data_IF_248929648029
#
_entry.id   IF_248929648029
#
_cell.length_a   1.000
_cell.length_b   1.000
_cell.length_c   1.000
_cell.angle_alpha   90.00
_cell.angle_beta   90.00
_cell.angle_gamma   90.00
#
_symmetry.space_group_name_H-M   'P 1'
#
loop_
_entity.id
_entity.type
_entity.pdbx_description
1 polymer ?
#
# COMPACT_ATOMS: atom_id res chain seq x y z
N UNK A 1 4.06 -7.55 -24.16
CA UNK A 1 5.27 -6.29 -23.45
C UNK A 1 5.43 -4.70 -23.89
N UNK A 2 5.44 -4.42 -22.72
CA UNK A 2 5.93 -3.01 -23.11
C UNK A 2 7.23 -2.73 -23.42
N UNK A 3 7.32 -1.65 -24.57
CA UNK A 3 8.45 -1.25 -24.93
C UNK A 3 8.16 0.11 -24.24
N UNK A 4 9.42 0.20 -23.09
CA UNK A 4 9.76 1.53 -22.43
C UNK A 4 10.88 2.18 -23.16
N UNK A 5 10.77 3.70 -23.13
CA UNK A 5 11.47 4.38 -23.59
C UNK A 5 12.81 4.36 -23.09
N UNK A 6 14.23 4.90 -23.15
CA UNK A 6 15.19 5.05 -22.48
C UNK A 6 15.08 5.97 -21.47
N UNK A 7 15.32 5.93 -20.21
CA UNK A 7 15.16 6.68 -19.01
C UNK A 7 15.77 7.48 -19.25
N UNK A 8 15.66 8.98 -19.04
CA UNK A 8 15.86 9.92 -18.85
C UNK A 8 17.01 10.17 -17.54
N UNK A 9 18.44 10.30 -17.91
CA UNK A 9 19.65 10.52 -16.87
C UNK A 9 20.02 12.17 -17.00
N UNK A 10 20.25 12.26 -15.74
CA UNK A 10 20.57 13.60 -15.47
C UNK A 10 21.71 13.45 -14.02
N UNK A 11 22.81 14.51 -14.26
CA UNK A 11 23.65 14.45 -13.58
C UNK A 11 23.09 16.09 -11.55
N UNK A 12 23.39 15.27 -10.83
CA UNK A 12 23.63 16.29 -9.97
C UNK A 12 24.44 15.87 -8.84
N UNK A 13 24.44 16.97 -7.57
CA UNK A 13 25.23 16.59 -6.75
C UNK A 13 24.88 15.48 -5.71
N UNK A 14 25.53 14.63 -5.03
CA UNK A 14 25.96 14.24 -3.85
C UNK A 14 25.75 14.72 -2.40
N UNK A 15 25.13 15.46 -2.08
CA UNK A 15 25.32 15.97 -0.81
C UNK A 15 25.90 15.31 -0.10
N UNK A 16 24.75 14.24 0.70
CA UNK A 16 25.48 13.07 2.12
C UNK A 16 24.85 11.59 1.49
N UNK A 17 25.14 11.15 2.42
CA UNK A 17 24.12 10.00 2.30
C UNK A 17 24.06 8.93 3.77
N UNK A 18 22.54 9.62 3.58
CA UNK A 18 21.99 9.13 5.06
C UNK A 18 21.18 7.65 5.57
N UNK A 19 20.78 7.34 6.16
CA UNK A 19 20.36 6.03 6.57
C UNK A 19 18.77 6.25 7.15
N UNK A 20 18.06 5.27 6.63
CA UNK A 20 16.85 4.99 7.57
C UNK A 20 16.36 4.18 7.94
N UNK A 21 15.99 4.16 9.52
CA UNK A 21 15.81 2.58 10.34
C UNK A 21 14.05 2.04 9.93
N UNK A 22 13.80 0.97 9.28
CA UNK A 22 12.34 0.37 8.60
C UNK A 22 11.98 -0.39 9.18
N UNK A 23 10.54 -0.45 9.46
CA UNK A 23 9.70 -0.97 9.94
C UNK A 23 10.51 -2.34 10.97
N UNK A 24 11.26 -3.47 10.13
CA UNK A 24 11.90 -4.69 10.49
C UNK A 24 13.15 -4.61 10.62
N UNK A 25 13.65 -2.98 11.24
CA UNK A 25 14.95 -2.72 11.95
C UNK A 25 16.25 -2.77 10.70
N UNK A 26 15.82 -3.15 9.81
CA UNK A 26 16.98 -3.10 8.31
C UNK A 26 17.02 -1.26 8.28
N UNK A 27 18.65 -0.94 8.52
CA UNK A 27 19.28 0.07 8.42
C UNK A 27 19.46 0.18 6.62
N UNK A 28 18.56 1.30 6.05
CA UNK A 28 19.09 1.41 4.16
C UNK A 28 19.26 2.62 4.57
N UNK A 29 20.36 2.74 3.49
CA UNK A 29 21.47 3.85 3.29
C UNK A 29 20.82 4.62 1.97
N UNK A 30 20.30 5.77 1.86
CA UNK A 30 20.30 6.60 1.15
C UNK A 30 20.72 8.34 0.31
N UNK A 31 21.04 8.41 -0.39
CA UNK A 31 21.60 9.58 -1.15
C UNK A 31 20.82 10.74 -0.98
N UNK A 32 21.20 11.90 -0.44
CA UNK A 32 20.88 13.21 -0.50
C UNK A 32 21.43 14.00 -1.44
N UNK A 33 20.38 14.73 -2.35
CA UNK A 33 21.28 15.04 -3.29
C UNK A 33 20.77 17.06 -3.43
N UNK A 34 21.55 17.73 -4.44
CA UNK A 34 20.56 18.58 -4.86
C UNK A 34 19.66 18.36 -5.83
N UNK A 35 18.57 19.18 -5.43
CA UNK A 35 17.39 18.91 -5.87
C UNK A 35 17.57 18.96 -7.39
N UNK A 36 16.98 18.69 -8.08
CA UNK A 36 17.07 18.16 -9.97
C UNK A 36 16.07 17.24 -10.46
N UNK A 37 15.49 18.15 -11.65
CA UNK A 37 14.65 17.61 -12.39
C UNK A 37 15.04 16.56 -13.30
N UNK A 38 13.80 15.45 -12.95
CA UNK A 38 14.12 14.49 -13.60
C UNK A 38 12.65 13.63 -14.00
N UNK A 39 12.41 13.87 -15.71
CA UNK A 39 11.04 13.14 -16.22
C UNK A 39 10.13 13.95 -15.08
N UNK A 40 9.93 15.10 -15.45
CA UNK A 40 9.44 16.09 -14.79
C UNK A 40 8.60 16.02 -13.41
N UNK A 41 9.76 15.64 -12.37
CA UNK A 41 9.59 15.78 -11.00
C UNK A 41 10.44 16.23 -10.67
N UNK A 42 10.87 16.83 -9.13
CA UNK A 42 11.92 17.66 -8.81
C UNK A 42 12.15 16.10 -7.87
N UNK A 43 13.32 15.61 -7.72
CA UNK A 43 14.31 14.69 -6.98
C UNK A 43 15.50 15.22 -5.88
N UNK A 44 15.45 15.12 -4.97
CA UNK A 44 16.59 15.20 -3.52
C UNK A 44 17.00 14.24 -3.05
N UNK A 45 16.31 12.81 -3.27
CA UNK A 45 16.25 11.50 -2.45
C UNK A 45 16.21 10.36 -3.61
N UNK A 46 17.13 9.50 -3.29
CA UNK A 46 17.35 7.89 -3.98
C UNK A 46 18.14 6.71 -3.17
N UNK A 47 16.93 5.79 -3.36
CA UNK A 47 17.71 4.62 -2.14
C UNK A 47 19.40 3.97 -2.99
N UNK A 48 19.91 3.64 -1.77
CA UNK A 48 20.97 2.94 -2.15
C UNK A 48 21.06 1.97 -2.01
N UNK A 49 19.77 1.56 -1.11
CA UNK A 49 19.39 0.17 -0.81
C UNK A 49 20.42 -0.70 -0.30
N UNK A 50 21.53 -1.05 0.05
CA UNK A 50 22.23 -1.20 1.31
C UNK A 50 23.94 -1.02 1.20
N UNK A 51 24.81 -1.16 2.05
CA UNK A 51 26.39 -0.81 2.07
C UNK A 51 26.86 -1.19 1.20
N UNK A 52 26.59 -2.79 0.65
CA UNK A 52 27.41 -3.69 0.15
C UNK A 52 26.88 -2.44 -1.58
N UNK A 53 25.70 -2.43 -1.65
CA UNK A 53 25.67 -1.64 -3.32
C UNK A 53 26.12 -0.16 -3.24
N UNK A 54 25.92 0.42 -1.89
CA UNK A 54 26.74 1.75 -1.98
C UNK A 54 27.96 1.50 -2.58
N UNK A 55 29.19 0.29 -1.87
CA UNK A 55 30.09 0.01 -2.72
C UNK A 55 30.30 -0.34 -3.50
N UNK A 56 29.57 -1.25 -4.40
CA UNK A 56 29.48 -1.82 -5.87
C UNK A 56 29.37 -0.38 -6.71
N UNK A 57 28.73 0.03 -6.04
CA UNK A 57 28.17 1.28 -7.50
C UNK A 57 29.58 2.39 -7.29
N UNK A 58 30.48 2.19 -6.32
CA UNK A 58 31.80 3.54 -5.62
C UNK A 58 31.49 4.67 -5.39
N UNK A 59 30.23 4.98 -5.19
CA UNK A 59 29.64 6.46 -4.80
C UNK A 59 30.33 7.41 -3.44
N UNK A 60 30.81 8.41 -3.33
CA UNK A 60 31.54 9.38 -2.45
C UNK A 60 30.70 9.99 -1.97
N UNK A 61 29.97 10.59 -1.08
CA UNK A 61 29.70 11.88 -0.50
C UNK A 61 30.94 12.91 -0.66
N UNK A 62 29.85 13.89 -1.67
CA UNK A 62 30.25 14.54 -2.81
C UNK A 62 30.41 14.21 -4.00
N UNK A 63 30.37 13.36 -4.59
CA UNK A 63 30.34 12.95 -6.19
C UNK A 63 29.11 13.93 -6.87
N UNK A 64 29.17 14.09 -7.70
CA UNK A 64 28.72 14.01 -9.14
C UNK A 64 27.88 12.99 -9.35
N UNK A 65 26.58 12.82 -9.31
CA UNK A 65 26.18 11.39 -9.79
C UNK A 65 25.27 10.96 -10.76
N UNK A 66 24.74 10.32 -11.26
CA UNK A 66 23.83 10.01 -12.47
C UNK A 66 23.02 9.37 -11.75
N UNK A 67 21.82 10.41 -11.71
CA UNK A 67 20.32 9.89 -11.48
C UNK A 67 19.36 9.52 -12.86
N UNK A 68 18.65 9.04 -12.31
CA UNK A 68 17.33 8.02 -13.28
C UNK A 68 16.20 8.22 -12.90
N UNK A 69 15.00 7.58 -13.54
CA UNK A 69 14.13 7.24 -12.37
C UNK A 69 13.42 5.95 -13.55
N UNK A 70 13.71 4.40 -12.28
CA UNK A 70 13.18 3.52 -12.74
C UNK A 70 11.97 3.20 -13.03
N UNK A 71 11.54 2.95 -14.54
CA UNK A 71 9.98 2.91 -14.99
C UNK A 71 9.21 3.89 -14.84
N UNK A 72 10.23 5.30 -15.25
CA UNK A 72 9.40 6.83 -14.79
C UNK A 72 9.02 7.20 -13.35
N UNK A 73 9.08 6.53 -12.43
CA UNK A 73 8.68 6.63 -11.08
C UNK A 73 9.52 6.59 -9.95
N UNK A 74 10.22 5.76 -9.90
CA UNK A 74 11.62 5.82 -8.51
C UNK A 74 12.83 6.22 -8.61
N UNK A 75 13.20 7.55 -8.06
CA UNK A 75 14.55 7.67 -8.42
C UNK A 75 15.77 6.46 -8.17
N UNK A 76 16.97 6.79 -8.76
CA UNK A 76 17.61 5.35 -8.50
C UNK A 76 18.93 6.14 -9.06
N UNK A 77 20.27 6.09 -8.14
CA UNK A 77 21.33 6.27 -8.72
C UNK A 77 22.32 5.38 -9.25
N UNK A 78 22.49 5.66 -10.50
CA UNK A 78 23.01 5.18 -11.39
C UNK A 78 24.90 4.67 -10.74
N UNK A 79 25.82 5.67 -10.59
CA UNK A 79 26.80 5.85 -10.17
C UNK A 79 27.56 6.98 -10.55
N UNK A 80 28.83 7.12 -10.07
CA UNK A 80 29.24 8.63 -10.01
C UNK A 80 30.01 9.08 -11.39
N UNK A 81 30.22 10.02 -11.76
CA UNK A 81 30.56 10.46 -12.44
C UNK A 81 32.24 10.71 -12.08
N UNK A 82 32.57 9.56 -12.20
CA UNK A 82 34.36 10.06 -11.71
C UNK A 82 35.26 11.14 -12.51
N UNK A 83 34.99 11.07 -13.29
CA UNK A 83 36.17 12.46 -14.18
C UNK A 83 35.61 13.55 -13.77
N UNK A 84 34.76 13.94 -12.80
CA UNK A 84 34.73 14.77 -12.26
C UNK A 84 34.79 15.23 -10.75
N UNK A 85 35.63 14.18 -10.01
CA UNK A 85 36.11 14.27 -8.63
C UNK A 85 37.00 15.10 -8.52
N UNK A 86 37.77 16.11 -7.67
CA UNK A 86 38.10 16.85 -7.15
C UNK A 86 39.30 16.82 -6.03
N UNK A 87 38.52 15.45 -5.56
CA UNK A 87 39.56 14.85 -4.24
C UNK A 87 38.99 15.26 -2.81
N UNK A 88 37.91 15.92 -2.85
CA UNK A 88 37.30 16.37 -1.64
C UNK A 88 36.22 15.23 -1.22
N UNK A 89 36.16 14.49 -1.77
CA UNK A 89 35.38 13.52 -1.82
C UNK A 89 35.32 12.07 -0.94
N UNK A 90 34.10 11.87 -0.01
CA UNK A 90 34.76 11.30 1.26
C UNK A 90 33.80 9.48 1.09
N UNK A 91 34.19 8.31 1.24
CA UNK A 91 33.42 7.21 1.75
C UNK A 91 32.06 7.30 2.77
N UNK A 92 31.10 7.15 2.00
CA UNK A 92 30.10 6.36 3.40
C UNK A 92 30.70 4.89 3.92
N UNK A 93 30.28 5.64 5.26
CA UNK A 93 30.69 4.45 6.17
C UNK A 93 29.43 4.19 7.00
N UNK A 94 28.67 2.91 6.77
CA UNK A 94 27.58 2.35 7.24
C UNK A 94 27.67 2.54 9.07
N UNK A 95 26.77 3.04 9.48
CA UNK A 95 26.99 3.03 10.94
C UNK A 95 26.89 1.76 11.57
N UNK A 96 27.50 1.87 13.20
CA UNK A 96 27.70 0.33 13.75
C UNK A 96 26.80 0.61 14.90
N UNK A 97 25.81 2.04 15.16
CA UNK A 97 25.03 1.51 15.98
C UNK A 97 23.11 2.57 15.42
N UNK A 98 22.34 2.27 15.89
CA UNK A 98 21.22 2.58 15.41
C UNK A 98 21.21 3.97 15.56
N UNK A 99 20.92 5.15 14.61
CA UNK A 99 20.60 6.42 14.30
C UNK A 99 19.46 6.59 15.01
N UNK A 100 18.36 5.78 15.53
CA UNK A 100 17.07 5.80 15.85
C UNK A 100 17.29 5.61 17.77
N UNK A 101 18.07 4.88 18.30
CA UNK A 101 18.11 4.09 19.25
C UNK A 101 19.63 3.67 20.11
N UNK A 102 20.85 4.40 19.52
CA UNK A 102 22.31 3.56 19.82
C UNK A 102 22.28 2.53 20.05
N UNK A 103 20.99 1.11 19.74
CA UNK A 103 21.47 -0.11 19.77
C UNK A 103 22.92 -0.79 18.54
N UNK A 104 23.56 -1.04 19.12
CA UNK A 104 24.58 -1.79 18.15
C UNK A 104 23.88 -3.05 16.74
N UNK A 105 23.91 -2.35 15.40
CA UNK A 105 23.69 -2.90 14.55
C UNK A 105 24.27 -4.17 14.08
N UNK A 106 23.51 -4.86 13.85
CA UNK A 106 24.02 -6.43 13.47
C UNK A 106 23.24 -6.96 11.97
N UNK A 107 23.71 -7.57 10.89
CA UNK A 107 23.08 -8.62 10.55
C UNK A 107 22.04 -9.58 11.09
N UNK A 108 21.00 -9.82 10.73
CA UNK A 108 20.51 -11.40 11.15
C UNK A 108 20.74 -12.49 11.07
N UNK A 109 21.64 -12.38 10.20
CA UNK A 109 22.85 -14.00 9.77
C UNK A 109 24.06 -13.11 9.45
N UNK A 110 24.87 -14.18 9.68
CA UNK A 110 26.50 -13.83 9.04
C UNK A 110 26.55 -13.24 7.64
N UNK A 111 25.76 -13.94 6.74
CA UNK A 111 26.02 -13.86 5.39
C UNK A 111 24.85 -12.92 4.50
N UNK A 112 23.68 -12.39 5.66
CA UNK A 112 22.98 -11.35 5.17
C UNK A 112 23.49 -9.68 5.32
N UNK A 113 23.62 -9.72 3.75
CA UNK A 113 23.97 -8.03 3.21
C UNK A 113 23.39 -6.91 3.56
N UNK A 114 22.09 -6.95 4.55
CA UNK A 114 21.22 -5.97 5.31
C UNK A 114 21.55 -6.02 6.22
N UNK A 115 21.82 -4.69 7.25
CA UNK A 115 22.68 -4.66 8.32
C UNK A 115 21.07 -4.04 9.37
N UNK A 116 20.73 -4.51 10.12
CA UNK A 116 19.22 -4.19 11.31
C UNK A 116 19.31 -4.02 12.76
N UNK A 117 18.48 -3.14 13.14
CA UNK A 117 18.73 -2.75 14.65
C UNK A 117 17.40 -3.94 15.42
N UNK A 118 18.69 -4.67 16.37
CA UNK A 118 17.96 -5.70 16.64
C UNK A 118 17.11 -5.37 17.86
N UNK A 119 16.90 -4.14 18.45
CA UNK A 119 15.91 -3.48 19.29
C UNK A 119 14.28 -3.16 18.98
N UNK A 120 13.74 -4.62 18.25
CA UNK A 120 12.74 -4.42 17.45
C UNK A 120 11.22 -4.16 18.52
N UNK A 121 11.51 -4.21 19.55
CA UNK A 121 10.38 -3.84 20.49
C UNK A 121 9.98 -2.00 20.74
N UNK A 122 11.27 -1.56 21.45
CA UNK A 122 11.41 -0.56 21.68
C UNK A 122 12.26 0.56 21.00
N UNK A 123 12.82 0.36 19.59
CA UNK A 123 13.57 1.38 18.93
C UNK A 123 12.34 2.18 18.57
N UNK A 124 12.40 4.00 18.73
CA UNK A 124 11.87 4.64 18.00
C UNK A 124 11.25 4.72 16.47
N UNK A 125 12.02 4.60 16.16
CA UNK A 125 12.08 4.67 14.26
C UNK A 125 11.16 3.18 13.79
N UNK A 126 11.33 1.95 14.64
CA UNK A 126 10.74 0.39 14.30
C UNK A 126 9.34 0.53 14.98
N UNK A 127 8.92 1.05 15.59
CA UNK A 127 7.51 1.55 16.58
C UNK A 127 7.13 2.57 15.59
N UNK A 128 7.38 3.97 15.22
CA UNK A 128 6.70 4.52 14.40
C UNK A 128 6.73 4.06 12.54
N UNK A 129 7.36 3.18 12.18
CA UNK A 129 7.25 2.53 10.95
C UNK A 129 6.02 1.00 11.23
N UNK A 130 5.94 0.30 12.33
CA UNK A 130 5.61 -0.09 12.57
C UNK A 130 3.70 0.79 13.04
N UNK A 131 3.46 1.86 13.79
CA UNK A 131 2.15 2.14 14.03
C UNK A 131 1.23 2.87 11.80
N UNK A 132 2.59 3.48 11.60
CA UNK A 132 2.67 3.61 10.49
C UNK A 132 1.83 2.39 8.94
N UNK A 133 2.48 1.22 9.47
CA UNK A 133 1.91 -0.31 9.00
C UNK A 133 0.78 -0.58 9.30
N UNK A 134 0.56 -0.17 10.67
CA UNK A 134 -0.96 -0.55 10.94
C UNK A 134 -1.94 0.28 10.39
N UNK A 135 -1.58 1.90 9.98
CA UNK A 135 -2.48 2.36 9.13
C UNK A 135 -2.78 2.15 7.91
N UNK A 136 -1.23 1.37 7.06
CA UNK A 136 -1.46 1.48 5.55
C UNK A 136 -2.72 0.88 5.52
N UNK A 137 -3.00 0.97 3.86
CA UNK A 137 -4.23 0.72 2.88
C UNK A 137 -4.44 -1.09 2.90
N UNK A 138 -3.35 -1.62 2.76
CA UNK A 138 -3.19 -3.27 2.92
C UNK A 138 -3.19 -3.73 4.16
N UNK A 139 -3.39 -3.11 5.55
CA UNK A 139 -3.98 -3.21 6.73
C UNK A 139 -4.87 -2.41 7.09
N UNK A 140 -5.12 -1.83 8.36
CA UNK A 140 -6.14 -1.52 8.64
C UNK A 140 -7.21 -0.55 7.77
N UNK A 141 -6.32 0.42 6.53
CA UNK A 141 -6.32 1.60 6.04
C UNK A 141 -7.19 2.33 6.57
N UNK A 142 -6.35 3.18 7.47
CA UNK A 142 -6.48 4.57 8.17
C UNK A 142 -5.50 5.62 7.65
N UNK A 143 -6.68 5.99 6.87
CA UNK A 143 -6.48 7.71 6.07
C UNK A 143 -5.45 8.78 6.93
N UNK A 144 -6.13 8.88 7.99
CA UNK A 144 -5.41 9.98 9.25
C UNK A 144 -4.21 9.67 9.77
N UNK A 145 -3.51 8.36 9.80
CA UNK A 145 -2.96 8.32 10.40
C UNK A 145 -1.59 7.74 9.52
N UNK A 146 -1.38 9.55 9.07
CA UNK A 146 -0.14 9.35 8.49
C UNK A 146 1.51 9.32 9.54
N UNK A 147 2.45 9.29 8.35
CA UNK A 147 3.76 9.60 9.62
C UNK A 147 4.02 10.69 10.86
N UNK A 148 3.48 11.46 10.42
CA UNK A 148 3.25 12.63 11.27
C UNK A 148 2.53 12.56 12.48
N UNK A 149 1.07 11.71 12.25
CA UNK A 149 0.47 11.70 13.19
C UNK A 149 1.22 10.50 14.15
N UNK A 150 1.68 9.31 13.57
CA UNK A 150 2.29 8.33 14.27
C UNK A 150 3.17 8.85 15.16
N UNK A 151 4.20 9.68 14.53
CA UNK A 151 5.26 10.34 15.80
C UNK A 151 4.59 11.26 17.07
N UNK A 152 3.21 11.71 16.55
CA UNK A 152 2.50 12.40 17.30
C UNK A 152 2.03 11.95 18.67
N UNK A 153 1.61 10.65 18.17
CA UNK A 153 1.22 9.39 19.01
C UNK A 153 2.43 9.18 20.11
N UNK A 154 3.28 8.44 19.22
CA UNK A 154 4.41 8.29 20.18
C UNK A 154 5.05 9.43 21.31
N UNK A 155 5.32 10.40 20.47
CA UNK A 155 5.59 11.86 20.96
C UNK A 155 4.97 12.08 22.32
N UNK A 156 3.31 12.21 22.55
CA UNK A 156 2.81 12.65 23.21
C UNK A 156 2.11 11.33 24.39
N UNK A 157 3.22 10.72 24.34
CA UNK A 157 2.67 9.45 24.81
C UNK A 157 1.61 8.56 25.01
N UNK A 158 0.86 8.46 23.59
CA UNK A 158 -0.66 8.02 23.51
C UNK A 158 -0.46 6.73 23.48
N UNK A 159 0.35 6.10 22.67
CA UNK A 159 1.30 5.03 22.88
C UNK A 159 2.41 4.68 23.05
N UNK A 160 2.81 3.55 23.10
CA UNK A 160 3.63 2.77 23.97
C UNK A 160 4.35 1.92 22.84
N UNK A 161 3.34 0.96 22.07
CA UNK A 161 3.37 0.31 21.10
C UNK A 161 1.99 0.12 20.17
N UNK A 162 2.70 -0.67 19.17
CA UNK A 162 1.25 -0.38 18.21
C UNK A 162 0.11 -1.18 18.84
N UNK A 163 0.04 -2.01 20.00
CA UNK A 163 -1.17 -3.00 20.89
C UNK A 163 -2.33 -1.28 20.76
N UNK A 164 -1.69 -0.28 22.11
CA UNK A 164 -2.31 0.99 22.90
C UNK A 164 -3.13 1.85 21.52
N UNK A 165 -2.99 1.48 20.55
CA UNK A 165 -3.43 2.31 18.90
C UNK A 165 -5.29 1.94 19.44
N UNK A 166 -5.95 1.40 19.31
CA UNK A 166 -6.82 1.11 19.53
C UNK A 166 -8.04 1.35 21.30
N UNK A 167 -6.84 1.99 21.74
CA UNK A 167 -7.20 2.53 23.33
C UNK A 167 -7.08 4.27 23.36
N UNK A 168 -6.31 4.79 21.86
CA UNK A 168 -6.29 6.07 21.94
C UNK A 168 -8.09 6.53 21.90
N UNK A 169 -7.96 7.66 23.12
CA UNK A 169 -9.41 8.05 23.31
C UNK A 169 -9.77 9.93 22.84
N UNK A 170 -10.60 10.61 23.12
CA UNK A 170 -10.43 11.79 23.18
C UNK A 170 -10.06 12.89 24.12
N UNK A 171 -9.91 11.75 25.19
CA UNK A 171 -9.47 12.52 26.37
C UNK A 171 -7.88 12.84 26.03
N UNK A 172 -7.43 11.74 25.56
CA UNK A 172 -5.71 11.23 25.24
C UNK A 172 -5.46 12.14 24.21
N UNK A 173 -6.04 12.61 23.37
CA UNK A 173 -5.77 13.57 22.21
C UNK A 173 -5.93 14.24 22.43
N UNK A 174 -6.90 15.25 23.35
CA UNK A 174 -6.94 16.28 23.86
C UNK A 174 -5.42 16.42 24.56
N UNK A 175 -4.80 15.97 25.00
CA UNK A 175 -3.92 16.33 25.83
C UNK A 175 -2.24 16.50 24.82
N UNK A 176 -2.83 15.87 23.71
CA UNK A 176 -1.44 16.51 22.59
C UNK A 176 -1.59 17.65 21.37
N UNK A 177 -0.78 18.48 21.30
CA UNK A 177 -0.76 19.72 20.79
C UNK A 177 -0.82 19.68 19.22
N UNK A 178 -0.56 18.32 18.63
CA UNK A 178 -0.82 18.21 17.44
C UNK A 178 -2.23 17.83 16.75
N UNK A 179 -2.77 17.17 17.90
CA UNK A 179 -4.25 16.46 18.01
C UNK A 179 -5.39 18.00 18.33
N UNK A 180 -5.22 18.69 18.64
CA UNK A 180 -5.64 19.78 18.58
C UNK A 180 -5.52 21.31 18.32
N UNK A 181 -6.78 21.82 18.35
CA UNK A 181 -6.88 23.57 17.78
C UNK A 181 -6.38 24.57 18.88
N UNK A 182 -5.97 25.36 18.79
CA UNK A 182 -5.56 26.67 19.49
C UNK A 182 -6.81 26.76 20.23
N UNK A 183 -8.18 26.72 19.91
CA UNK A 183 -9.27 26.48 21.36
C UNK A 183 -9.46 25.58 21.89
N UNK A 184 -8.27 24.69 22.17
CA UNK A 184 -8.53 23.15 22.52
C UNK A 184 -9.29 22.16 22.38
N UNK A 185 -10.27 22.31 20.96
CA UNK A 185 -10.44 21.15 20.16
C UNK A 185 -9.56 20.22 19.60
N UNK A 186 -10.78 19.14 19.84
CA UNK A 186 -9.65 18.24 18.73
C UNK A 186 -9.80 18.85 17.44
N UNK A 187 -9.00 18.71 16.55
CA UNK A 187 -8.71 19.09 14.40
C UNK A 187 -9.50 17.80 14.31
N UNK A 188 -10.40 18.16 13.11
CA UNK A 188 -11.04 17.65 11.96
C UNK A 188 -10.34 16.17 12.17
N UNK A 189 -9.04 15.95 12.03
CA UNK A 189 -8.17 14.75 11.43
C UNK A 189 -8.10 13.76 12.95
N UNK A 190 -8.42 14.35 13.89
CA UNK A 190 -8.27 13.67 15.31
C UNK A 190 -9.60 12.93 15.51
N UNK A 191 -10.77 13.92 15.60
CA UNK A 191 -12.41 13.06 15.30
C UNK A 191 -12.28 12.29 14.71
N UNK A 192 -11.93 12.76 13.09
CA UNK A 192 -11.57 11.84 12.10
C UNK A 192 -10.82 9.82 12.01
N UNK A 193 -9.78 10.09 13.10
CA UNK A 193 -9.19 8.85 13.67
C UNK A 193 -10.01 8.19 14.62
N UNK A 194 -10.62 8.77 15.64
CA UNK A 194 -11.61 8.27 16.76
C UNK A 194 -12.56 7.41 15.87
N UNK A 195 -13.50 7.82 15.03
CA UNK A 195 -14.12 6.97 14.35
C UNK A 195 -13.45 6.25 13.27
N UNK A 196 -12.84 6.22 12.68
CA UNK A 196 -12.01 5.26 12.00
C UNK A 196 -11.52 4.40 12.41
N UNK A 197 -11.05 4.82 13.70
CA UNK A 197 -10.43 3.48 14.85
C UNK A 197 -11.57 2.55 15.30
N UNK A 198 -12.62 2.93 15.43
CA UNK A 198 -13.29 2.06 15.97
C UNK A 198 -14.32 1.13 14.25
N UNK A 199 -14.64 1.85 13.13
CA UNK A 199 -15.22 1.47 12.26
C UNK A 199 -13.95 0.00 12.02
N UNK A 200 -12.75 0.44 11.91
CA UNK A 200 -11.78 -0.69 11.61
C UNK A 200 -11.56 -2.15 12.40
N UNK A 201 -12.30 -1.94 13.35
CA UNK A 201 -12.21 -3.03 14.50
C UNK A 201 -12.97 -4.52 13.76
N UNK A 202 -13.81 -4.14 13.00
CA UNK A 202 -14.84 -5.14 12.44
C UNK A 202 -14.10 -5.89 10.78
N UNK A 203 -12.59 -5.06 10.41
CA UNK A 203 -12.50 -5.67 9.43
C UNK A 203 -11.79 -7.09 9.82
N UNK A 204 -11.80 -7.53 8.19
CA UNK A 204 -11.56 -9.03 8.06
C UNK A 204 -10.20 -9.79 8.71
N UNK A 205 -10.02 -10.58 9.20
CA UNK A 205 -9.23 -11.53 10.12
C UNK A 205 -8.00 -11.26 9.49
N UNK A 206 -7.51 -11.09 8.10
CA UNK A 206 -6.40 -11.49 7.45
C UNK A 206 -5.74 -9.65 7.53
N UNK A 207 -6.56 -8.92 7.76
CA UNK A 207 -5.74 -7.44 7.91
C UNK A 207 -5.45 -7.69 8.96
N UNK A 208 -5.65 -7.62 10.21
CA UNK A 208 -5.29 -7.94 11.47
C UNK A 208 -3.82 -8.45 11.09
N UNK A 209 -3.94 -9.50 10.29
CA UNK A 209 -2.65 -10.79 10.14
C UNK A 209 -1.29 -9.39 9.50
N UNK A 210 -2.33 -8.89 8.51
CA UNK A 210 -1.00 -8.19 7.84
C UNK A 210 -0.74 -6.97 9.09
N UNK A 211 -1.51 -6.13 9.30
CA UNK A 211 -1.29 -5.07 10.33
C UNK A 211 0.28 -5.04 11.70
N UNK A 212 -0.15 -6.54 12.12
CA UNK A 212 0.79 -7.47 12.78
C UNK A 212 2.33 -7.38 12.35
N UNK A 213 2.45 -6.91 11.17
CA UNK A 213 3.87 -6.86 10.51
C UNK A 213 5.24 -7.98 10.33
N UNK A 214 4.00 -9.23 10.63
CA UNK A 214 4.71 -10.60 10.47
C UNK A 214 5.52 -10.22 9.24
N UNK A 215 6.78 -10.98 9.06
CA UNK A 215 7.80 -11.17 8.48
C UNK A 215 7.29 -11.84 7.53
N UNK A 216 7.14 -11.74 6.03
CA UNK A 216 6.93 -12.42 4.20
C UNK A 216 5.37 -12.74 4.66
N UNK A 217 4.70 -12.65 5.43
CA UNK A 217 3.52 -12.39 5.66
C UNK A 217 2.54 -10.99 5.23
N UNK A 218 2.73 -11.13 3.91
CA UNK A 218 1.85 -10.01 3.02
C UNK A 218 0.17 -10.65 2.73
N UNK A 219 -0.48 -9.97 2.19
CA UNK A 219 -1.94 -9.80 2.26
C UNK A 219 -2.28 -10.98 1.61
N UNK A 220 -1.83 -12.07 0.68
CA UNK A 220 -1.72 -13.65 0.10
C UNK A 220 -1.73 -14.50 1.30
N UNK A 221 -0.94 -14.42 1.77
CA UNK A 221 -0.27 -15.18 2.71
C UNK A 221 -1.68 -14.90 3.91
N UNK A 222 -1.80 -13.73 4.77
CA UNK A 222 -2.53 -13.66 5.65
C UNK A 222 -3.96 -14.12 5.20
N UNK A 223 -4.49 -14.05 4.20
CA UNK A 223 -5.68 -13.87 3.61
C UNK A 223 -5.48 -15.89 3.61
N UNK A 224 -4.74 -16.49 3.07
CA UNK A 224 -4.81 -17.87 3.49
C UNK A 224 -4.65 -18.48 4.57
N UNK A 225 -4.43 -17.88 5.65
CA UNK A 225 -4.32 -18.76 6.98
C UNK A 225 -5.44 -17.96 7.31
N UNK A 226 -5.95 -16.68 7.10
CA UNK A 226 -7.26 -16.68 7.99
C UNK A 226 -8.33 -17.44 7.50
N UNK A 227 -8.73 -17.30 6.12
CA UNK A 227 -9.23 -18.43 5.98
C UNK A 227 -9.54 -20.06 6.16
N UNK A 228 -8.42 -20.42 6.37
CA UNK A 228 -7.96 -21.72 6.62
C UNK A 228 -7.96 -22.05 8.45
N UNK A 229 -7.00 -21.22 8.60
CA UNK A 229 -7.35 -21.44 10.63
C UNK A 229 -8.72 -20.56 10.86
N UNK A 230 -9.39 -19.67 10.57
CA UNK A 230 -10.47 -19.47 10.87
C UNK A 230 -10.37 -18.41 12.12
N UNK A 231 -9.24 -18.28 12.51
CA UNK A 231 -8.99 -17.41 14.33
C UNK A 231 -7.71 -17.51 14.31
N UNK A 232 -7.73 -15.94 15.26
CA UNK A 232 -5.92 -15.55 15.34
C UNK A 232 -5.73 -16.76 16.62
N UNK A 233 -6.58 -17.25 17.61
CA UNK A 233 -5.96 -18.10 18.64
C UNK A 233 -5.78 -19.46 18.07
N UNK A 234 -6.57 -20.17 16.98
CA UNK A 234 -5.67 -21.04 15.88
C UNK A 234 -4.17 -21.02 15.36
N UNK A 235 -4.46 -19.56 14.32
CA UNK A 235 -3.19 -19.12 13.79
C UNK A 235 -1.83 -19.35 14.66
N UNK A 236 -2.03 -18.72 16.00
CA UNK A 236 -0.97 -18.72 17.42
C UNK A 236 -0.97 -19.94 17.72
N UNK A 237 -1.79 -20.66 17.97
CA UNK A 237 -0.98 -21.76 18.82
C UNK A 237 -1.30 -23.05 17.57
N UNK A 238 -1.30 -22.72 16.25
CA UNK A 238 -0.81 -23.96 15.35
C UNK A 238 0.44 -24.40 15.24
N UNK A 239 1.07 -25.42 14.85
CA UNK A 239 2.40 -26.05 14.24
C UNK A 239 3.09 -25.45 13.45
N UNK A 240 4.08 -25.16 13.38
CA UNK A 240 4.94 -24.91 12.13
C UNK A 240 4.35 -25.65 10.66
N UNK A 241 4.52 -26.96 11.17
CA UNK A 241 3.77 -27.81 9.99
C UNK A 241 2.34 -27.65 9.53
N UNK A 242 1.36 -27.84 10.72
CA UNK A 242 -0.01 -27.30 10.22
C UNK A 242 0.20 -25.88 9.07
N UNK A 243 0.53 -24.83 10.00
CA UNK A 243 1.09 -23.67 8.97
C UNK A 243 1.33 -23.43 7.62
N UNK A 244 2.47 -24.53 7.46
CA UNK A 244 3.20 -24.76 6.30
C UNK A 244 1.84 -25.69 5.82
N UNK A 245 1.03 -26.50 6.28
CA UNK A 245 0.48 -26.83 5.13
C UNK A 245 -1.14 -26.07 4.37
N UNK A 246 -1.09 -24.80 4.63
CA UNK A 246 -2.28 -23.87 4.18
C UNK A 246 -1.78 -23.98 3.06
N UNK A 247 -2.50 -24.11 1.79
CA UNK A 247 -2.26 -23.51 0.37
C UNK A 247 -1.93 -21.75 0.09
N UNK A 248 -0.73 -21.94 -0.26
CA UNK A 248 -0.23 -20.37 -0.58
C UNK A 248 0.95 -20.24 0.86
N UNK A 249 1.10 -20.79 1.05
CA UNK A 249 2.16 -20.45 2.74
C UNK A 249 3.02 -21.29 2.18
N UNK A 250 3.90 -21.31 2.31
CA UNK A 250 5.56 -21.82 2.40
C UNK A 250 6.17 -22.01 3.92
N UNK A 251 7.20 -22.70 3.97
CA UNK A 251 7.79 -23.52 5.03
C UNK A 251 8.71 -21.73 5.87
N UNK A 252 8.87 -20.87 5.00
CA UNK A 252 9.82 -19.80 5.41
C UNK A 252 8.62 -18.99 6.24
N UNK A 253 7.43 -18.83 5.12
CA UNK A 253 6.27 -17.67 5.92
C UNK A 253 5.87 -18.83 7.31
N UNK A 254 5.72 -20.12 7.46
CA UNK A 254 5.59 -20.83 8.71
C UNK A 254 6.23 -20.70 9.67
N UNK A 255 7.76 -20.78 9.32
CA UNK A 255 8.28 -20.65 10.56
C UNK A 255 8.52 -18.98 11.58
N UNK A 256 8.43 -18.05 10.12
CA UNK A 256 7.79 -16.72 10.74
C UNK A 256 7.13 -16.88 11.53
N UNK A 257 5.93 -17.05 11.42
CA UNK A 257 4.79 -17.31 11.87
C UNK A 257 4.70 -17.69 13.32
N UNK A 258 5.47 -18.97 13.65
CA UNK A 258 5.72 -19.49 14.09
C UNK A 258 6.64 -18.63 15.59
N UNK A 259 7.49 -18.33 15.08
CA UNK A 259 8.61 -17.41 15.81
C UNK A 259 8.32 -16.41 16.14
N UNK A 260 7.43 -16.14 15.11
CA UNK A 260 6.70 -14.67 15.60
C UNK A 260 5.95 -14.60 17.06
N UNK A 261 4.89 -15.26 17.12
CA UNK A 261 3.90 -15.54 18.26
C UNK A 261 4.76 -16.56 19.29
N UNK A 262 5.99 -17.05 19.36
CA UNK A 262 6.53 -17.45 20.35
C UNK A 262 6.96 -15.78 21.17
N UNK A 263 6.93 -14.83 20.63
CA UNK A 263 7.89 -14.02 21.42
C UNK A 263 6.82 -13.23 22.52
N UNK A 264 6.27 -12.88 23.73
CA UNK A 264 5.94 -12.61 24.39
C UNK A 264 5.10 -11.13 24.13
N UNK A 265 5.98 -10.20 23.67
CA UNK A 265 5.40 -8.66 24.03
C UNK A 265 4.97 -8.32 22.61
N UNK A 266 4.82 -9.81 21.74
CA UNK A 266 4.05 -9.73 20.40
C UNK A 266 2.86 -9.91 20.34
N UNK A 267 2.57 -11.55 21.57
CA UNK A 267 1.33 -12.13 21.71
C UNK A 267 0.67 -10.84 22.95
N UNK A 268 1.31 -9.80 23.69
CA UNK A 268 0.38 -9.02 24.33
C UNK A 268 -0.27 -7.80 23.67
N UNK A 269 0.24 -7.58 22.36
CA UNK A 269 0.00 -6.41 21.19
C UNK A 269 -1.14 -7.21 20.55
N UNK A 270 -1.39 -8.67 20.32
CA UNK A 270 -3.03 -9.43 20.23
C UNK A 270 -3.79 -8.91 21.13
N UNK A 271 -3.40 -9.31 22.34
CA UNK A 271 -4.57 -9.46 23.68
C UNK A 271 -4.90 -7.92 23.39
N UNK A 272 -3.99 -6.72 23.31
CA UNK A 272 -4.55 -5.57 23.89
C UNK A 272 -5.76 -5.39 22.61
N UNK A 273 -5.43 -5.41 21.38
CA UNK A 273 -6.18 -5.58 20.12
C UNK A 273 -7.91 -5.91 20.07
N UNK A 274 -7.66 -7.37 20.93
CA UNK A 274 -8.70 -8.36 21.03
C UNK A 274 -9.79 -7.47 22.31
N UNK A 275 -8.71 -6.74 23.11
CA UNK A 275 -9.41 -6.85 24.42
C UNK A 275 -10.11 -5.16 23.99
N UNK A 276 -9.38 -4.33 22.67
CA UNK A 276 -10.09 -3.38 22.37
C UNK A 276 -11.46 -3.73 21.47
N UNK A 277 -12.11 -4.86 20.94
CA UNK A 277 -12.64 -5.46 20.14
C UNK A 277 -12.72 -5.39 18.77
N UNK A 278 -11.40 -5.21 18.61
CA UNK A 278 -10.75 -6.09 17.22
C UNK A 278 -10.89 -7.03 16.88
N UNK A 279 -11.61 -7.26 15.49
CA UNK A 279 -12.14 -8.79 15.37
C UNK A 279 -10.97 -9.80 15.15
N UNK A 280 -11.16 -11.13 16.01
CA UNK A 280 -9.92 -11.91 16.32
C UNK A 280 -10.86 -13.05 15.41
N UNK A 281 -11.50 -13.22 14.91
CA UNK A 281 -11.93 -14.20 14.04
C UNK A 281 -12.92 -14.04 12.55
N UNK A 282 -12.58 -14.74 11.82
CA UNK A 282 -13.12 -14.91 10.27
C UNK A 282 -14.64 -15.74 10.69
N UNK A 283 -15.73 -15.32 10.27
CA UNK A 283 -17.24 -15.72 10.83
C UNK A 283 -17.21 -16.86 9.56
N UNK A 284 -17.32 -18.28 10.33
CA UNK A 284 -17.91 -19.30 9.43
C UNK A 284 -18.40 -18.79 8.37
N UNK A 285 -18.21 -18.56 6.70
CA UNK A 285 -19.06 -18.92 5.87
C UNK A 285 -19.52 -20.06 4.92
N UNK A 286 -19.83 -21.13 5.91
CA UNK A 286 -20.24 -21.73 5.85
C UNK A 286 -21.46 -21.33 5.40
N UNK A 287 -21.62 -20.45 4.07
CA UNK A 287 -23.03 -20.21 3.33
C UNK A 287 -23.60 -18.63 2.83
N UNK A 288 -22.22 -17.97 3.35
CA UNK A 288 -21.80 -16.74 1.85
C UNK A 288 -22.40 -16.82 0.52
N UNK A 289 -23.43 -17.30 0.05
CA UNK A 289 -23.64 -17.48 -1.42
C UNK A 289 -22.64 -16.71 -2.22
N UNK A 290 -21.88 -17.82 -2.35
CA UNK A 290 -20.59 -17.39 -3.33
C UNK A 290 -21.38 -17.51 -4.91
N UNK A 291 -21.75 -15.77 -4.64
CA UNK A 291 -22.99 -15.33 -5.86
C UNK A 291 -21.26 -15.00 -7.13
N UNK A 292 -20.88 -14.83 -6.90
CA UNK A 292 -19.34 -14.55 -7.97
C UNK A 292 -18.75 -16.04 -8.12
N UNK A 293 -18.77 -17.22 -7.23
CA UNK A 293 -17.90 -18.42 -8.04
C UNK A 293 -18.08 -18.61 -9.24
N UNK A 294 -16.82 -18.83 -9.24
CA UNK A 294 -16.34 -18.44 -11.24
C UNK A 294 -16.37 -17.61 -11.91
N UNK A 295 -16.49 -16.08 -11.31
CA UNK A 295 -17.31 -14.75 -11.76
C UNK A 295 -15.45 -14.37 -12.09
N UNK A 296 -15.19 -13.59 -13.39
CA UNK A 296 -13.73 -13.19 -12.98
C UNK A 296 -14.08 -11.34 -13.44
N UNK A 297 -13.75 -10.46 -12.48
CA UNK A 297 -13.77 -9.32 -12.86
C UNK A 297 -12.35 -8.81 -12.80
N UNK A 298 -12.78 -7.46 -13.74
CA UNK A 298 -11.38 -5.94 -13.77
C UNK A 298 -11.86 -4.85 -13.33
N UNK A 299 -11.25 -4.36 -12.42
CA UNK A 299 -11.62 -3.37 -11.63
C UNK A 299 -10.78 -1.99 -12.23
N UNK A 300 -11.56 -0.88 -13.04
CA UNK A 300 -10.58 0.17 -13.16
C UNK A 300 -11.61 1.20 -13.12
N UNK A 301 -10.63 2.86 -12.56
CA UNK A 301 -11.31 3.73 -12.46
C UNK A 301 -11.47 3.77 -10.85
N UNK A 302 -11.66 4.71 -10.48
CA UNK A 302 -12.21 4.93 -8.78
C UNK A 302 -13.43 5.54 -9.00
N UNK A 303 -13.59 4.38 -7.92
CA UNK A 303 -15.27 3.79 -7.61
C UNK A 303 -15.62 4.91 -6.12
N UNK A 304 -16.93 4.77 -5.98
CA UNK A 304 -17.47 6.30 -5.00
C UNK A 304 -16.81 6.02 -3.45
N UNK A 305 -17.45 4.90 -3.36
CA UNK A 305 -17.55 3.78 -1.78
C UNK A 305 -16.47 3.12 -1.71
N UNK A 306 -15.71 2.81 -3.01
CA UNK A 306 -14.71 1.63 -2.81
C UNK A 306 -13.06 2.15 -3.58
N UNK A 307 -12.75 1.96 -2.18
CA UNK A 307 -10.62 1.83 -2.80
C UNK A 307 -11.05 0.59 -3.75
N UNK A 308 -9.88 0.22 -4.57
CA UNK A 308 -9.58 -0.32 -5.68
C UNK A 308 -8.84 -2.25 -4.61
N UNK A 309 -8.54 -1.65 -3.59
CA UNK A 309 -8.02 -3.09 -2.80
C UNK A 309 -9.50 -3.20 -2.15
N UNK A 310 -10.30 -2.39 -1.42
CA UNK A 310 -11.84 -2.69 -0.41
C UNK A 310 -12.82 -3.14 -2.14
N UNK A 311 -12.31 -2.77 -3.52
CA UNK A 311 -13.52 -3.54 -4.16
C UNK A 311 -12.87 -5.05 -5.05
N UNK A 312 -11.55 -4.98 -4.66
CA UNK A 312 -11.20 -6.06 -4.91
C UNK A 312 -11.14 -7.14 -3.50
N UNK A 313 -11.33 -6.92 -2.67
CA UNK A 313 -11.66 -7.59 -0.89
C UNK A 313 -13.25 -8.17 -1.55
N UNK A 314 -14.07 -7.02 -1.39
CA UNK A 314 -15.45 -7.50 -1.96
C UNK A 314 -15.96 -8.46 -2.68
N UNK A 315 -14.93 -8.57 -4.18
CA UNK A 315 -15.54 -9.89 -4.86
C UNK A 315 -15.23 -10.77 -4.74
N UNK A 316 -13.75 -11.14 -3.79
CA UNK A 316 -12.78 -12.18 -3.82
C UNK A 316 -13.47 -13.05 -2.29
N UNK A 317 -14.28 -12.01 -1.51
CA UNK A 317 -15.02 -12.23 -0.34
C UNK A 317 -16.40 -13.13 -0.94
N UNK A 318 -16.84 -12.51 -1.86
CA UNK A 318 -18.20 -13.33 -2.46
C UNK A 318 -17.73 -14.47 -3.51
N UNK A 319 -16.52 -14.59 -3.50
CA UNK A 319 -16.05 -15.71 -3.94
C UNK A 319 -15.59 -15.59 -5.16
N UNK A 320 -15.46 -14.67 -5.82
CA UNK A 320 -15.33 -13.95 -7.73
C UNK A 320 -13.58 -14.05 -7.62
N UNK A 321 -12.84 -14.13 -8.27
CA UNK A 321 -11.65 -13.50 -9.04
C UNK A 321 -11.89 -12.29 -9.36
N UNK A 322 -10.57 -11.50 -9.04
CA UNK A 322 -10.17 -10.07 -9.97
C UNK A 322 -8.77 -10.58 -10.65
N UNK A 323 -8.99 -9.99 -11.78
CA UNK A 323 -8.36 -10.16 -12.63
C UNK A 323 -7.54 -8.76 -12.80
N UNK A 324 -5.97 -8.14 -13.17
CA UNK A 324 -5.55 -7.23 -13.87
C UNK A 324 -5.43 -6.53 -15.10
N UNK A 325 -5.92 -7.49 -16.21
CA UNK A 325 -6.42 -7.30 -17.59
C UNK A 325 -7.80 -7.53 -17.91
N UNK A 326 -8.38 -7.16 -18.97
CA UNK A 326 -9.35 -7.85 -19.65
C UNK A 326 -8.92 -8.90 -20.54
N UNK A 327 -9.72 -9.91 -20.79
CA UNK A 327 -9.93 -11.30 -21.67
C UNK A 327 -10.99 -11.35 -21.99
N UNK A 328 -10.95 -12.28 -22.89
CA UNK A 328 -12.14 -13.40 -23.27
C UNK A 328 -12.91 -13.80 -22.22
N UNK A 329 -12.41 -14.49 -21.12
CA UNK A 329 -12.34 -14.81 -20.05
C UNK A 329 -12.64 -14.15 -18.85
N UNK A 330 -13.14 -12.25 -18.84
CA UNK A 330 -13.30 -11.70 -18.07
C UNK A 330 -14.97 -11.59 -18.15
N UNK A 331 -15.57 -12.04 -16.79
CA UNK A 331 -16.83 -11.92 -16.83
C UNK A 331 -17.69 -10.45 -17.17
N UNK A 332 -17.10 -9.69 -16.21
CA UNK A 332 -17.15 -7.87 -15.76
C UNK A 332 -16.19 -7.41 -15.63
N UNK A 333 -16.07 -5.95 -16.61
CA UNK A 333 -15.49 -4.51 -15.48
C UNK A 333 -16.28 -3.98 -14.75
N UNK A 334 -15.50 -3.51 -13.89
CA UNK A 334 -16.18 -2.59 -13.10
C UNK A 334 -15.56 -1.37 -13.38
N UNK A 335 -16.06 0.09 -13.80
CA UNK A 335 -15.66 0.91 -14.61
C UNK A 335 -16.29 2.23 -13.64
N UNK A 336 -15.42 2.61 -12.69
CA UNK A 336 -15.77 3.88 -12.07
C UNK A 336 -15.55 5.23 -12.75
N UNK A 337 -14.49 6.26 -11.92
CA UNK A 337 -14.43 7.50 -12.78
C UNK A 337 -13.04 7.19 -13.55
N UNK A 338 -13.20 8.29 -14.71
CA UNK A 338 -11.60 8.24 -15.63
C UNK A 338 -11.51 6.59 -16.15
N UNK A 339 -12.26 5.97 -16.67
CA UNK A 339 -11.94 4.72 -17.17
C UNK A 339 -10.67 4.24 -18.65
N UNK A 340 -9.69 4.12 -18.17
CA UNK A 340 -9.04 4.39 -19.13
C UNK A 340 -8.46 3.31 -20.17
N UNK A 341 -7.87 2.73 -20.62
CA UNK A 341 -7.32 1.67 -21.49
C UNK A 341 -8.18 0.70 -21.75
N UNK A 342 -8.40 0.02 -19.81
CA UNK A 342 -9.11 -1.05 -20.03
C UNK A 342 -10.52 -1.12 -20.68
N UNK A 343 -11.25 -0.39 -20.43
CA UNK A 343 -12.22 -0.08 -20.45
C UNK A 343 -12.78 -0.13 -22.21
N UNK A 344 -12.00 0.49 -23.43
CA UNK A 344 -11.64 0.06 -24.61
C UNK A 344 -11.77 -0.92 -25.58
N UNK A 345 -10.69 -2.15 -24.06
CA UNK A 345 -10.62 -3.40 -24.32
C UNK A 345 -11.64 -4.43 -24.03
N UNK A 346 -12.75 -3.56 -23.02
CA UNK A 346 -13.65 -4.53 -22.61
C UNK A 346 -15.17 -4.14 -23.57
N UNK A 347 -14.89 -3.01 -24.20
CA UNK A 347 -15.99 -2.83 -25.18
C UNK A 347 -15.35 -3.76 -26.61
N UNK A 348 -14.22 -3.56 -27.15
CA UNK A 348 -13.79 -4.09 -28.04
C UNK A 348 -13.71 -5.96 -27.83
N UNK A 349 -13.71 -6.35 -26.97
CA UNK A 349 -14.48 -7.84 -26.27
C UNK A 349 -15.96 -8.02 -26.35
N UNK A 350 -16.75 -7.48 -26.00
CA UNK A 350 -17.77 -7.44 -25.49
C UNK A 350 -18.14 -7.81 -24.41
N UNK A 351 -17.35 -7.68 -23.22
CA UNK A 351 -16.89 -7.93 -22.05
C UNK A 351 -18.22 -7.11 -21.48
N UNK A 352 -19.38 -7.56 -20.63
CA UNK A 352 -20.35 -6.95 -20.09
C UNK A 352 -19.82 -5.39 -18.92
N UNK A 353 -19.90 -4.43 -18.81
CA UNK A 353 -19.39 -3.08 -17.88
C UNK A 353 -20.54 -2.88 -16.83
N UNK A 354 -20.16 -2.54 -15.73
CA UNK A 354 -20.74 -2.20 -14.90
C UNK A 354 -19.93 -0.75 -14.41
N UNK A 355 -21.02 0.21 -13.71
CA UNK A 355 -20.53 1.29 -13.05
C UNK A 355 -20.48 0.64 -11.08
N UNK A 356 -20.30 1.98 -10.72
CA UNK A 356 -20.60 1.72 -8.95
C UNK A 356 -21.90 1.18 -8.60
N UNK A 357 -23.09 1.44 -9.12
CA UNK A 357 -24.42 0.67 -8.96
C UNK A 357 -24.22 -0.78 -9.29
N UNK A 358 -24.02 -1.01 -10.56
CA UNK A 358 -23.63 -2.12 -11.19
C UNK A 358 -22.91 -2.73 -10.24
N UNK A 359 -21.71 -2.59 -9.71
CA UNK A 359 -21.04 -3.14 -8.49
C UNK A 359 -21.59 -3.73 -7.66
N UNK A 360 -22.45 -2.42 -6.38
CA UNK A 360 -23.65 -3.00 -5.68
C UNK A 360 -24.13 -4.28 -5.67
N UNK A 361 -25.07 -4.39 -7.50
CA UNK A 361 -25.51 -5.38 -7.63
C UNK A 361 -24.68 -6.74 -7.61
N UNK A 362 -23.84 -6.62 -8.52
CA UNK A 362 -23.08 -7.63 -8.96
C UNK A 362 -22.34 -8.13 -6.76
N UNK A 363 -22.01 -7.42 -6.44
CA UNK A 363 -21.92 -7.66 -4.65
C UNK A 363 -23.14 -8.59 -3.89
N UNK A 364 -24.35 -7.77 -3.85
CA UNK A 364 -25.52 -8.21 -3.26
C UNK A 364 -26.59 -9.28 -4.11
N UNK A 365 -26.00 -9.53 -5.30
CA UNK A 365 -27.72 -10.28 -6.26
C UNK A 365 -26.40 -11.18 -7.36
N UNK A 366 -25.50 -10.98 -7.37
CA UNK A 366 -24.66 -11.69 -8.35
C UNK A 366 -24.55 -11.30 -9.37
N UNK A 367 -24.15 -12.79 -10.39
CA UNK A 367 -23.32 -12.02 -11.79
C UNK A 367 -24.81 -12.33 -12.69
N UNK A 368 -25.90 -13.16 -12.48
CA UNK A 368 -27.24 -13.05 -13.40
C UNK A 368 -27.77 -11.33 -13.28
N UNK A 369 -28.17 -11.17 -12.38
CA UNK A 369 -28.49 -9.71 -11.72
C UNK A 369 -27.94 -8.41 -12.54
N UNK A 370 -26.35 -8.22 -12.39
CA UNK A 370 -25.56 -7.54 -12.86
C UNK A 370 -25.19 -7.71 -14.10
N UNK A 371 -25.78 -8.86 -14.74
CA UNK A 371 -25.49 -9.23 -16.50
C UNK A 371 -26.87 -8.25 -17.01
N UNK A 372 -28.14 -8.43 -16.63
CA UNK A 372 -28.90 -7.65 -16.75
C UNK A 372 -28.85 -6.36 -16.51
N UNK A 373 -28.41 -5.66 -15.53
CA UNK A 373 -27.82 -4.30 -15.52
C UNK A 373 -27.31 -3.87 -16.86
N UNK A 374 -26.63 -4.22 -16.73
CA UNK A 374 -25.05 -3.68 -17.73
C UNK A 374 -25.41 -4.08 -19.22
N UNK A 375 -26.72 -4.68 -19.73
CA UNK A 375 -27.44 -5.28 -20.43
C UNK A 375 -28.72 -4.30 -20.93
N UNK A 376 -29.31 -3.53 -19.73
CA UNK A 376 -30.16 -2.66 -20.22
C UNK A 376 -30.19 -1.33 -19.84
N UNK A 377 -28.55 -0.95 -19.56
CA UNK A 377 -27.94 0.27 -19.59
C UNK A 377 -27.06 0.93 -21.08
N UNK A 378 -27.25 -0.56 -21.84
CA UNK A 378 -26.72 -0.54 -23.31
C UNK A 378 -27.56 -0.28 -23.85
N UNK A 379 -28.30 -0.86 -24.05
CA UNK A 379 -30.02 -0.58 -24.47
C UNK A 379 -30.08 1.01 -24.74
N UNK A 380 -30.64 1.57 -23.38
CA UNK A 380 -30.71 3.33 -23.18
C UNK A 380 -30.27 4.02 -23.88
N UNK A 381 -28.70 3.50 -23.47
CA UNK A 381 -27.30 4.16 -24.51
C UNK A 381 -27.44 3.93 -25.71
N UNK A 382 -28.30 3.00 -26.26
CA UNK A 382 -28.35 3.21 -28.00
C UNK A 382 -29.47 3.68 -28.17
N UNK A 383 -30.56 3.85 -27.37
CA UNK A 383 -31.49 4.37 -27.32
C UNK A 383 -31.52 6.04 -27.37
N UNK A 384 -30.35 6.52 -26.73
CA UNK A 384 -30.25 7.88 -26.77
C UNK A 384 -29.89 8.50 -27.88
N UNK A 385 -29.11 7.80 -28.30
CA UNK A 385 -28.26 8.02 -29.49
C UNK A 385 -28.99 8.01 -30.82
N UNK A 386 -29.64 7.07 -30.87
CA UNK A 386 -30.99 7.33 -31.94
C UNK A 386 -31.72 8.14 -32.06
N UNK A 387 -32.19 9.21 -30.59
CA UNK A 387 -32.88 10.63 -31.01
C UNK A 387 -32.39 11.41 -30.99
N UNK A 388 -30.91 11.77 -30.70
CA UNK A 388 -30.30 12.80 -31.79
C UNK A 388 -30.70 13.31 -32.42
N UNK A 389 -31.47 14.69 -32.27
CA UNK A 389 -31.58 15.02 -33.79
C UNK A 389 -30.54 15.36 -34.89
N UNK A 390 -30.34 15.21 -36.41
CA UNK A 390 -29.08 15.59 -37.01
C UNK A 390 -29.02 17.05 -36.78
N UNK A 391 -27.50 17.20 -37.29
CA UNK A 391 -26.80 18.67 -36.73
C UNK A 391 -27.09 19.23 -38.08
N UNK A 392 -27.67 19.85 -38.20
CA UNK A 392 -27.95 21.21 -39.31
C UNK A 392 -26.65 21.01 -40.34
N UNK A 393 -25.97 21.11 -41.57
CA UNK A 393 -25.28 21.56 -42.35
C UNK A 393 -25.38 23.14 -42.23
N UNK A 394 -24.38 23.84 -41.65
CA UNK A 394 -24.41 25.47 -42.15
C UNK A 394 -23.16 25.43 -42.94
N UNK A 395 -23.35 25.79 -44.05
CA UNK A 395 -22.99 26.16 -45.63
C UNK A 395 -22.59 27.47 -45.64
N UNK A 396 -20.99 27.48 -44.87
CA UNK A 396 -20.43 28.87 -44.70
C UNK A 396 -19.60 28.93 -46.18
N UNK A 397 -20.49 29.80 -47.36
CA UNK A 397 -19.43 30.10 -48.34
C UNK A 397 -18.49 31.44 -47.58
N UNK A 398 -17.75 31.54 -48.29
CA UNK A 398 -16.60 32.79 -48.32
C UNK A 398 -16.52 34.10 -48.39
N UNK A 399 -16.23 34.71 -47.56
CA UNK A 399 -15.42 36.11 -48.38
C UNK A 399 -14.15 36.92 -48.16
N UNK A 400 -13.54 37.03 -48.79
CA UNK A 400 -11.84 37.56 -48.94
C UNK A 400 -12.19 38.86 -48.48
N UNK A 401 -10.97 38.97 -47.68
CA UNK A 401 -9.82 40.36 -47.70
C UNK A 401 -8.90 39.86 -47.28
N UNK A 402 -7.38 40.07 -47.98
CA UNK A 402 -6.63 41.22 -48.57
C UNK A 402 -6.45 41.99 -47.09
N UNK A 403 -5.23 42.54 -46.11
CA UNK A 403 -3.73 42.59 -46.44
C UNK A 403 -3.62 44.25 -46.77
N UNK A 404 -2.97 44.25 -45.31
CA UNK A 404 -1.74 45.33 -44.97
C UNK A 404 -1.38 44.69 -43.30
#
# INVERSE_FOLDING_TARGET
LAFKYPPEEVNTKLLDIRVNVGRTGRVTPYGVMEPVKVSGSTVSQATLHNQSEVARKGVLIGDTVVLRKAGDVIPEIVGPVVVLRDGSERPFVMPTECPSCGTALAPEREADADIRCPNARSCPAQLRERLFHVAGRGAFDIEVLGWQAADALLECGLVTDEGDLFHVDAAGLAGCPFFTRKDGDLTANATRLLQILESVKQRSLWRVLVALSIRHVGPTAAQALARELRSMDRISSASEEDIAAVEGVGPTIARAVAEWFAVDWHRAVVDKWQAAGVRMVEDGGTGGTRLLAGVTVVITGSLRDYSRDSATEAVQNAGGKVSGSVSKKTSFLVAGENPASKYDKAVSLGVPILDDAGFDVLLASGAEAAAEVAQDRTRHRREAVRHRPPRGHVDGAGAHARGV
#
